data_IF_200878863387
#
_entry.id   IF_200878863387
#
_cell.length_a   1.000
_cell.length_b   1.000
_cell.length_c   1.000
_cell.angle_alpha   90.00
_cell.angle_beta   90.00
_cell.angle_gamma   90.00
#
_symmetry.space_group_name_H-M   'P 1'
#
loop_
_entity.id
_entity.type
_entity.pdbx_description
1 polymer ?
#
# COMPACT_ATOMS: atom_id res chain seq x y z
N UNK A 1 46.96 63.69 71.03
CA UNK A 1 45.21 63.25 70.69
C UNK A 1 45.05 63.51 68.77
N UNK A 2 45.25 65.23 68.73
CA UNK A 2 45.03 65.74 67.79
C UNK A 2 45.32 65.05 66.21
N UNK A 3 46.84 64.50 66.17
CA UNK A 3 47.60 64.00 65.42
C UNK A 3 47.25 62.75 64.82
N UNK A 4 46.28 61.84 66.05
CA UNK A 4 45.55 60.67 65.39
C UNK A 4 44.71 60.73 64.90
N UNK A 5 43.65 61.81 65.15
CA UNK A 5 42.51 62.16 64.52
C UNK A 5 42.87 62.64 62.96
N UNK A 6 43.41 63.54 62.66
CA UNK A 6 43.63 64.19 61.23
C UNK A 6 44.38 62.87 60.67
N UNK A 7 45.17 61.57 61.00
CA UNK A 7 45.60 60.80 60.16
C UNK A 7 44.23 59.92 59.91
N UNK A 8 43.18 59.68 60.55
CA UNK A 8 42.13 59.44 60.39
C UNK A 8 41.07 59.88 59.70
N UNK A 9 41.04 61.54 59.32
CA UNK A 9 40.24 61.98 58.35
C UNK A 9 40.86 62.13 57.64
N UNK A 10 42.08 62.40 57.21
CA UNK A 10 42.99 61.92 56.22
C UNK A 10 42.70 60.82 55.10
N UNK A 11 42.65 59.87 56.37
CA UNK A 11 42.56 58.49 55.62
C UNK A 11 41.00 58.16 55.37
N UNK A 12 39.72 59.20 55.47
CA UNK A 12 38.71 58.92 55.62
C UNK A 12 38.12 59.77 53.79
N UNK A 13 39.46 61.19 53.72
CA UNK A 13 38.88 61.54 52.85
C UNK A 13 39.66 60.77 51.71
N UNK A 14 40.41 59.90 51.94
CA UNK A 14 41.21 59.27 50.59
C UNK A 14 40.72 58.08 50.19
N UNK A 15 39.78 57.65 51.15
CA UNK A 15 38.74 56.77 50.78
C UNK A 15 37.44 57.09 50.38
N UNK A 16 36.97 57.92 50.37
CA UNK A 16 36.30 58.55 49.40
C UNK A 16 36.52 59.57 48.08
N UNK A 17 37.70 59.56 48.04
CA UNK A 17 38.28 59.65 46.57
C UNK A 17 37.98 58.80 45.78
N UNK A 18 38.81 57.76 46.71
CA UNK A 18 39.09 56.48 45.71
C UNK A 18 37.31 55.88 45.64
N UNK A 19 36.44 55.94 46.27
CA UNK A 19 35.05 55.51 46.19
C UNK A 19 34.69 56.20 44.53
N UNK A 20 34.76 57.71 44.40
CA UNK A 20 34.52 58.53 43.27
C UNK A 20 35.38 57.77 42.57
N UNK A 21 36.35 58.37 42.52
CA UNK A 21 37.41 57.25 41.15
C UNK A 21 36.73 55.82 41.10
N UNK A 22 36.34 55.18 41.67
CA UNK A 22 36.40 53.85 41.70
C UNK A 22 34.37 53.96 40.63
N UNK A 23 33.23 54.73 41.24
CA UNK A 23 32.45 55.33 40.47
C UNK A 23 32.65 55.48 39.36
N UNK A 24 33.44 56.36 39.11
CA UNK A 24 34.04 57.12 37.73
C UNK A 24 34.14 55.63 36.58
N UNK A 25 35.25 55.47 37.37
CA UNK A 25 35.57 54.10 36.76
C UNK A 25 34.69 53.28 36.21
N UNK A 26 33.76 52.73 37.19
CA UNK A 26 32.61 52.12 36.89
C UNK A 26 31.76 52.32 35.95
N UNK A 27 31.27 53.93 35.69
CA UNK A 27 30.60 54.33 34.81
C UNK A 27 30.96 54.85 33.50
N UNK A 28 32.52 55.30 33.33
CA UNK A 28 33.01 54.94 32.03
C UNK A 28 33.40 53.72 31.32
N UNK A 29 33.68 52.34 32.43
CA UNK A 29 33.56 51.41 31.62
C UNK A 29 32.21 50.70 31.52
N UNK A 30 30.86 51.15 32.43
CA UNK A 30 29.53 50.61 31.48
C UNK A 30 29.39 51.52 30.46
N UNK A 31 29.83 52.59 30.36
CA UNK A 31 29.98 53.56 29.11
C UNK A 31 30.19 53.20 27.95
N UNK A 32 31.46 52.59 28.19
CA UNK A 32 32.22 52.12 26.81
C UNK A 32 31.95 50.74 26.44
N UNK A 33 31.89 50.05 27.75
CA UNK A 33 30.69 48.82 27.72
C UNK A 33 29.53 48.63 26.59
N UNK A 34 29.00 49.76 26.75
CA UNK A 34 27.59 49.76 26.71
C UNK A 34 27.60 50.24 24.97
N UNK A 35 28.33 51.46 24.96
CA UNK A 35 28.24 52.20 23.37
C UNK A 35 29.40 51.36 22.71
N UNK A 36 30.36 50.21 23.29
CA UNK A 36 30.83 49.41 22.08
C UNK A 36 29.46 48.14 21.76
N UNK A 37 28.62 47.51 22.88
CA UNK A 37 27.53 47.42 22.35
C UNK A 37 26.47 48.01 21.32
N UNK A 38 26.02 49.20 21.30
CA UNK A 38 26.06 49.95 20.14
C UNK A 38 26.35 50.62 18.73
N UNK A 39 27.39 50.71 18.81
CA UNK A 39 28.74 51.23 18.02
C UNK A 39 28.80 50.11 17.01
N UNK A 40 28.42 49.03 17.47
CA UNK A 40 28.46 47.79 16.05
C UNK A 40 27.15 47.69 14.81
N UNK A 41 27.88 48.42 13.92
CA UNK A 41 27.21 48.76 12.87
C UNK A 41 26.18 48.10 12.25
N UNK A 42 25.43 48.21 11.78
CA UNK A 42 24.30 47.83 10.78
C UNK A 42 24.47 46.80 8.87
N UNK A 43 24.00 46.02 9.24
CA UNK A 43 24.35 45.34 7.75
C UNK A 43 22.89 44.92 7.34
N UNK A 44 23.20 44.94 5.90
CA UNK A 44 21.39 44.75 5.63
C UNK A 44 21.60 42.80 5.43
N UNK A 45 20.73 42.50 5.68
CA UNK A 45 20.61 40.92 5.80
C UNK A 45 20.82 40.28 4.45
N UNK A 46 21.57 39.21 4.73
CA UNK A 46 21.85 38.58 3.04
C UNK A 46 20.31 37.99 2.82
N UNK A 47 20.35 37.73 1.82
CA UNK A 47 19.42 36.87 0.66
C UNK A 47 19.87 35.12 1.10
N UNK A 48 19.44 34.80 1.70
CA UNK A 48 19.68 33.17 1.68
C UNK A 48 18.38 32.26 1.22
N UNK A 49 17.24 32.64 0.66
CA UNK A 49 16.21 31.72 -0.05
C UNK A 49 17.02 31.03 -1.16
N UNK A 50 16.50 29.77 -0.93
CA UNK A 50 17.36 28.44 -2.12
C UNK A 50 18.83 28.14 -1.92
N UNK A 51 19.63 28.64 -1.02
CA UNK A 51 21.01 28.15 -0.74
C UNK A 51 20.78 27.02 0.07
N UNK A 52 21.86 26.27 0.45
CA UNK A 52 22.19 25.28 1.30
C UNK A 52 22.83 25.58 2.57
N UNK A 53 22.21 24.76 3.38
CA UNK A 53 22.96 25.04 5.48
C UNK A 53 24.30 25.70 5.17
N UNK A 54 25.08 25.05 4.54
CA UNK A 54 26.21 25.20 5.19
C UNK A 54 26.96 26.60 3.99
N UNK A 55 26.29 26.70 2.89
CA UNK A 55 26.31 28.36 2.42
C UNK A 55 25.75 29.34 2.67
N UNK A 56 24.54 29.31 3.71
CA UNK A 56 23.76 29.84 4.21
C UNK A 56 24.76 30.65 5.59
N UNK A 57 25.02 29.67 6.10
CA UNK A 57 25.90 29.62 7.18
C UNK A 57 27.43 30.61 6.90
N UNK A 58 28.14 30.32 5.71
CA UNK A 58 29.11 30.68 5.40
C UNK A 58 28.65 32.33 5.01
N UNK A 59 27.62 32.59 4.30
CA UNK A 59 26.84 33.87 3.60
C UNK A 59 26.84 34.93 5.16
N UNK A 60 26.24 34.90 5.76
CA UNK A 60 25.45 35.73 7.37
C UNK A 60 26.78 35.51 7.91
N UNK A 61 27.78 34.69 8.07
CA UNK A 61 28.85 34.58 9.11
C UNK A 61 30.04 35.90 8.36
N UNK A 62 29.93 36.06 6.69
CA UNK A 62 30.93 37.03 6.20
C UNK A 62 30.24 38.48 6.34
N UNK A 63 28.79 38.44 6.56
CA UNK A 63 27.89 39.89 6.98
C UNK A 63 27.84 40.09 8.69
N UNK A 64 29.39 39.27 9.11
CA UNK A 64 28.91 39.16 10.72
C UNK A 64 27.70 38.88 11.67
N UNK A 65 26.61 37.90 10.26
CA UNK A 65 25.29 37.57 11.33
C UNK A 65 25.58 36.17 12.23
N UNK A 66 24.27 35.81 12.78
CA UNK A 66 24.02 34.31 13.51
C UNK A 66 23.07 33.78 13.05
N UNK A 67 23.01 32.48 12.52
CA UNK A 67 21.79 32.02 11.85
C UNK A 67 21.50 31.19 13.43
N UNK A 68 20.30 31.09 12.99
CA UNK A 68 19.78 30.36 14.47
C UNK A 68 18.27 29.84 13.66
N UNK A 69 18.30 28.01 12.90
CA UNK A 69 17.62 27.01 12.27
C UNK A 69 16.19 27.26 13.04
N UNK A 70 15.57 27.41 12.86
CA UNK A 70 14.07 27.02 13.17
C UNK A 70 13.62 25.62 13.17
N UNK A 71 13.43 24.83 13.83
CA UNK A 71 12.86 23.55 14.29
C UNK A 71 11.75 23.39 13.61
N UNK A 72 10.85 24.50 13.18
CA UNK A 72 9.94 23.96 12.25
C UNK A 72 9.43 23.43 10.97
N UNK A 73 8.70 22.32 11.20
CA UNK A 73 9.15 21.88 9.52
C UNK A 73 8.61 22.22 8.73
N UNK A 74 9.03 22.65 7.61
CA UNK A 74 8.63 23.42 6.15
C UNK A 74 8.58 22.36 4.75
N UNK A 75 7.26 22.31 4.20
CA UNK A 75 7.67 21.76 2.97
C UNK A 75 7.35 22.85 1.83
N UNK A 76 8.06 21.93 1.13
CA UNK A 76 7.91 23.41 -0.37
C UNK A 76 8.51 22.37 -1.34
N UNK A 77 7.43 21.95 -2.18
CA UNK A 77 7.62 21.07 -3.76
C UNK A 77 8.83 21.97 -4.70
N UNK A 78 9.80 23.11 -4.49
CA UNK A 78 10.44 23.57 -5.21
C UNK A 78 11.39 24.03 -4.66
N UNK A 79 11.75 23.96 -3.23
CA UNK A 79 12.63 24.10 -2.31
C UNK A 79 13.05 22.55 -2.12
N UNK A 80 14.47 22.03 -2.54
CA UNK A 80 15.16 20.72 -2.29
C UNK A 80 14.91 20.79 -0.93
N UNK A 81 15.16 19.34 -0.07
CA UNK A 81 15.32 19.28 1.61
C UNK A 81 16.76 19.66 1.83
N UNK A 82 17.14 20.35 3.03
CA UNK A 82 18.18 21.14 3.19
C UNK A 82 18.66 22.20 2.90
N UNK A 83 17.56 23.17 2.21
CA UNK A 83 17.52 24.13 1.81
C UNK A 83 16.83 25.18 2.16
N UNK A 84 17.43 26.74 2.05
CA UNK A 84 16.77 27.60 2.89
C UNK A 84 15.05 28.00 2.23
N UNK A 85 14.55 28.10 2.70
CA UNK A 85 12.55 27.91 2.75
C UNK A 85 12.25 29.55 2.81
N UNK A 86 12.73 29.76 4.05
CA UNK A 86 11.97 31.29 4.32
C UNK A 86 13.37 31.97 5.53
N UNK A 87 13.49 33.00 5.75
CA UNK A 87 14.36 34.11 6.69
C UNK A 87 13.72 34.79 7.55
N UNK A 88 13.70 35.17 8.60
CA UNK A 88 13.82 36.77 8.98
C UNK A 88 14.89 36.99 9.84
N UNK A 89 14.92 38.06 9.60
CA UNK A 89 14.46 39.35 8.87
C UNK A 89 14.84 38.90 7.52
N UNK A 90 13.52 39.83 6.64
CA UNK A 90 13.61 39.73 5.48
C UNK A 90 15.25 40.20 4.67
N UNK A 91 15.66 39.85 3.74
CA UNK A 91 16.91 40.23 2.74
C UNK A 91 16.05 41.99 2.44
N UNK A 92 17.37 41.95 2.83
CA UNK A 92 17.92 43.46 2.79
C UNK A 92 17.34 44.50 4.08
N UNK A 93 16.68 43.78 4.75
CA UNK A 93 16.26 44.38 5.85
C UNK A 93 17.55 44.83 7.12
N UNK A 94 17.87 45.98 7.50
CA UNK A 94 19.19 46.85 8.14
C UNK A 94 18.89 46.19 9.74
N UNK A 95 20.08 45.24 10.28
CA UNK A 95 20.31 44.85 11.36
C UNK A 95 21.38 44.57 11.78
N UNK A 96 21.46 44.60 13.05
CA UNK A 96 22.73 44.93 13.37
C UNK A 96 23.80 44.01 13.73
N UNK A 97 24.86 44.27 13.43
CA UNK A 97 26.10 43.00 13.62
C UNK A 97 26.05 42.53 14.30
N UNK A 98 26.15 40.96 14.18
CA UNK A 98 26.31 40.06 15.50
C UNK A 98 25.12 39.27 15.65
N UNK A 99 23.38 40.06 14.95
CA UNK A 99 22.20 39.81 15.81
C UNK A 99 21.85 38.31 14.97
N UNK A 100 20.96 37.82 15.08
CA UNK A 100 20.34 36.53 14.51
C UNK A 100 19.33 36.49 14.08
N UNK A 101 19.65 35.89 12.34
CA UNK A 101 18.98 35.71 11.16
C UNK A 101 18.36 34.05 11.56
N UNK A 102 16.79 34.24 11.66
CA UNK A 102 16.05 32.76 12.18
C UNK A 102 15.85 32.06 10.41
N UNK A 103 15.94 31.27 10.04
CA UNK A 103 16.23 30.60 8.56
C UNK A 103 15.39 29.16 9.07
N UNK A 104 14.47 29.32 7.84
CA UNK A 104 13.42 27.81 7.94
C UNK A 104 14.00 27.01 7.03
N UNK A 105 13.62 25.60 6.70
CA UNK A 105 14.91 24.54 6.21
C UNK A 105 13.43 23.53 5.65
N UNK A 106 13.52 23.68 4.34
CA UNK A 106 12.82 22.82 3.42
C UNK A 106 12.88 21.66 3.73
N UNK A 107 11.94 20.48 4.22
CA UNK A 107 11.98 18.97 3.95
C UNK A 107 12.04 18.36 2.91
N UNK A 108 11.46 19.59 1.69
CA UNK A 108 11.33 18.72 0.75
C UNK A 108 9.65 18.68 0.58
N UNK A 109 8.98 17.69 -0.60
CA UNK A 109 7.55 17.75 -0.84
C UNK A 109 6.81 17.49 0.53
N UNK A 110 5.74 17.46 0.68
CA UNK A 110 4.83 16.80 1.51
C UNK A 110 4.65 15.65 0.68
N UNK A 111 4.92 14.49 1.69
CA UNK A 111 4.39 12.76 1.74
C UNK A 111 3.46 12.18 2.36
N UNK A 112 3.15 11.25 1.94
CA UNK A 112 2.06 10.10 2.83
C UNK A 112 2.48 9.37 2.68
N UNK A 113 2.18 8.32 3.45
CA UNK A 113 2.50 6.77 3.67
C UNK A 113 0.91 5.89 2.86
N UNK A 114 1.60 5.01 1.92
CA UNK A 114 0.26 4.54 1.31
C UNK A 114 0.22 3.06 2.58
N UNK A 115 -1.35 3.70 2.78
CA UNK A 115 -1.87 2.18 3.35
C UNK A 115 -2.07 0.89 2.57
N UNK A 116 -1.67 -0.06 3.17
CA UNK A 116 -2.38 -1.68 2.92
C UNK A 116 -4.23 -1.76 2.83
N UNK A 117 -4.08 -1.94 1.29
CA UNK A 117 -4.85 -2.05 1.04
C UNK A 117 -5.60 -3.73 0.35
N UNK A 118 -4.59 -4.30 0.78
CA UNK A 118 -4.54 -5.73 -0.16
C UNK A 118 -5.72 -6.53 0.59
N UNK A 119 -6.47 -7.34 0.28
CA UNK A 119 -7.44 -8.45 0.72
C UNK A 119 -8.69 -7.41 0.90
N UNK A 120 -9.04 -6.17 1.01
CA UNK A 120 -10.20 -5.53 0.62
C UNK A 120 -11.16 -5.42 -0.53
N UNK A 121 -12.14 -5.21 -0.32
CA UNK A 121 -13.29 -4.92 -1.68
C UNK A 121 -12.77 -3.21 -2.08
N UNK A 122 -12.93 -3.73 -3.17
CA UNK A 122 -12.90 -2.20 -4.17
C UNK A 122 -13.25 -1.34 -3.52
N UNK A 123 -14.51 -1.29 -2.96
CA UNK A 123 -15.21 0.01 -2.17
C UNK A 123 -14.42 0.77 -0.61
N UNK A 124 -13.83 -0.45 -0.02
CA UNK A 124 -13.58 -0.41 0.97
C UNK A 124 -11.89 0.29 0.74
N UNK A 125 -10.93 -0.20 0.18
CA UNK A 125 -10.08 0.45 -0.52
C UNK A 125 -9.63 1.87 -0.55
N UNK A 126 -10.62 1.95 -1.75
CA UNK A 126 -11.63 3.66 -2.01
C UNK A 126 -11.35 4.38 -0.64
N UNK A 127 -12.46 4.14 0.36
CA UNK A 127 -12.68 4.73 1.74
C UNK A 127 -11.01 4.99 2.33
N UNK A 128 -10.34 3.68 2.51
CA UNK A 128 -9.00 3.76 3.12
C UNK A 128 -7.69 4.47 2.39
N UNK A 129 -8.10 4.28 1.82
CA UNK A 129 -7.25 5.36 0.52
C UNK A 129 -7.37 7.01 0.38
N UNK A 130 -8.86 7.53 0.17
CA UNK A 130 -9.13 8.34 0.68
C UNK A 130 -9.05 9.10 1.78
N UNK A 131 -8.88 8.65 3.13
CA UNK A 131 -8.58 9.00 4.23
C UNK A 131 -7.50 9.38 4.59
N UNK A 132 -6.43 8.85 3.69
CA UNK A 132 -5.30 9.08 3.53
C UNK A 132 -4.47 10.54 2.60
N UNK A 133 -5.77 10.64 2.05
CA UNK A 133 -5.47 12.08 1.24
C UNK A 133 -4.99 11.29 -0.06
N UNK A 134 -5.17 10.04 -0.61
CA UNK A 134 -4.68 9.28 -1.56
C UNK A 134 -5.86 8.62 -2.78
N UNK A 135 -5.39 9.08 -4.13
CA UNK A 135 -6.49 8.65 -4.92
C UNK A 135 -6.69 7.45 -5.59
N UNK A 136 -7.79 6.35 -6.06
CA UNK A 136 -7.53 5.42 -6.60
C UNK A 136 -6.94 5.80 -8.11
N UNK A 137 -6.41 5.34 -8.60
CA UNK A 137 -5.93 5.70 -10.06
C UNK A 137 -6.56 4.47 -10.96
N UNK A 138 -5.42 3.86 -11.86
CA UNK A 138 -6.38 2.42 -12.93
C UNK A 138 -6.01 1.18 -11.91
N UNK A 139 -7.63 0.94 -12.26
CA UNK A 139 -7.71 -1.04 -11.39
C UNK A 139 -7.47 -2.24 -12.92
N UNK A 140 -6.84 -3.13 -12.71
CA UNK A 140 -6.72 -3.87 -13.60
C UNK A 140 -6.94 -4.89 -12.71
N UNK A 141 -7.57 -5.72 -13.64
CA UNK A 141 -8.33 -7.09 -13.38
C UNK A 141 -8.17 -7.94 -13.76
N UNK A 142 -7.33 -9.03 -12.32
CA UNK A 142 -7.03 -10.58 -13.14
C UNK A 142 -7.50 -11.66 -12.50
N UNK A 143 -7.32 -12.96 -13.36
CA UNK A 143 -8.06 -13.99 -12.81
C UNK A 143 -7.73 -14.60 -12.01
N UNK A 144 -8.47 -15.24 -10.51
CA UNK A 144 -7.52 -15.61 -9.45
C UNK A 144 -8.91 -16.90 -9.03
N UNK A 145 -8.17 -17.93 -8.35
CA UNK A 145 -8.36 -19.23 -8.29
C UNK A 145 -9.33 -19.23 -7.11
N UNK A 146 -9.27 -18.03 -5.93
CA UNK A 146 -9.48 -17.92 -4.97
C UNK A 146 -11.31 -17.68 -4.78
N UNK A 147 -11.77 -17.94 -5.94
CA UNK A 147 -13.15 -17.91 -6.18
C UNK A 147 -13.91 -16.35 -5.89
N UNK A 148 -13.31 -15.44 -5.93
CA UNK A 148 -13.65 -14.05 -5.03
C UNK A 148 -13.45 -13.01 -6.15
N UNK A 149 -14.92 -12.33 -6.47
CA UNK A 149 -14.70 -11.00 -7.55
C UNK A 149 -14.41 -9.50 -6.65
N UNK A 150 -13.82 -8.83 -7.42
CA UNK A 150 -13.75 -7.78 -6.70
C UNK A 150 -12.97 -6.74 -5.91
N UNK A 151 -11.90 -7.88 -5.47
CA UNK A 151 -11.32 -8.25 -3.93
C UNK A 151 -9.68 -7.41 -4.41
N UNK A 152 -8.91 -6.89 -3.77
CA UNK A 152 -7.84 -6.21 -4.68
C UNK A 152 -7.20 -7.05 -3.82
N UNK A 153 -6.28 -7.89 -4.81
CA UNK A 153 -5.33 -8.76 -4.77
C UNK A 153 -4.03 -7.91 -5.11
N UNK A 154 -3.30 -7.05 -5.30
CA UNK A 154 -2.42 -5.92 -5.42
C UNK A 154 -2.65 -4.69 -5.06
N UNK A 155 -1.64 -3.44 -5.23
CA UNK A 155 -1.76 -2.00 -5.28
C UNK A 155 0.06 -1.76 -5.68
N UNK A 156 -0.34 -1.13 -6.79
CA UNK A 156 1.51 -0.17 -6.57
C UNK A 156 0.84 1.41 -6.62
N UNK A 157 1.71 2.19 -5.73
CA UNK A 157 3.22 1.70 -5.05
C UNK A 157 2.44 0.56 -4.04
N UNK A 158 3.28 -0.30 -3.58
CA UNK A 158 3.15 -0.87 -2.37
C UNK A 158 2.83 -0.49 -0.90
N UNK A 159 2.04 -0.96 0.32
CA UNK A 159 1.83 -0.62 1.44
C UNK A 159 3.51 -0.04 2.06
N UNK A 160 3.03 1.01 2.45
CA UNK A 160 4.27 1.65 3.34
C UNK A 160 5.31 2.65 2.50
N UNK A 161 5.18 2.76 1.34
CA UNK A 161 5.59 3.52 0.00
C UNK A 161 5.05 4.92 0.92
N UNK A 162 6.14 6.20 0.49
CA UNK A 162 6.12 7.23 0.37
C UNK A 162 5.87 7.62 -0.95
N UNK A 163 4.36 8.98 -1.06
CA UNK A 163 3.75 9.43 -2.03
C UNK A 163 3.56 10.65 -1.88
N UNK A 164 2.97 11.61 -3.07
CA UNK A 164 2.61 12.72 -2.70
C UNK A 164 1.15 12.61 -2.33
N UNK A 165 0.73 13.79 -1.75
CA UNK A 165 -0.61 13.75 -1.58
C UNK A 165 -1.31 14.01 -2.98
N UNK A 166 -2.19 13.08 -2.99
CA UNK A 166 -3.15 12.59 -4.06
C UNK A 166 -3.29 12.26 -4.88
N UNK A 167 -1.59 11.02 -4.67
CA UNK A 167 -1.30 10.48 -5.42
C UNK A 167 -2.15 9.33 -5.93
N UNK A 168 -2.07 8.70 -7.03
CA UNK A 168 -2.92 7.60 -7.76
C UNK A 168 -2.37 6.54 -7.20
N UNK A 169 -3.04 5.69 -6.86
CA UNK A 169 -3.00 4.23 -6.46
C UNK A 169 -3.81 3.12 -7.33
N UNK A 170 -2.70 2.33 -8.10
CA UNK A 170 -2.70 1.59 -9.20
C UNK A 170 -3.51 0.27 -8.21
N UNK A 171 -4.73 -0.09 -8.39
CA UNK A 171 -5.53 -1.43 -7.59
C UNK A 171 -5.06 -2.79 -8.86
N UNK A 172 -5.17 -3.77 -8.61
CA UNK A 172 -5.32 -5.09 -9.15
C UNK A 172 -6.12 -5.93 -8.13
N UNK A 173 -7.66 -6.25 -8.91
CA UNK A 173 -8.58 -6.84 -8.72
C UNK A 173 -8.83 -8.52 -8.47
N UNK A 174 -9.11 -8.69 -7.85
CA UNK A 174 -9.32 -10.70 -8.34
C UNK A 174 -10.71 -10.62 -9.57
N UNK A 175 -10.53 -11.28 -10.49
CA UNK A 175 -11.67 -11.88 -10.82
C UNK A 175 -11.79 -13.08 -11.15
N UNK A 176 -13.05 -13.41 -10.59
CA UNK A 176 -13.55 -15.23 -10.92
C UNK A 176 -13.16 -15.77 -11.89
N UNK A 177 -12.00 -16.67 -12.06
CA UNK A 177 -11.70 -17.64 -12.98
C UNK A 177 -12.91 -18.53 -13.13
N UNK A 178 -13.83 -18.53 -14.18
CA UNK A 178 -14.46 -19.32 -14.47
C UNK A 178 -14.47 -20.83 -15.12
N UNK A 179 -12.72 -20.96 -14.83
CA UNK A 179 -11.97 -22.49 -15.32
C UNK A 179 -11.56 -22.24 -16.52
N UNK A 180 -10.63 -23.61 -16.89
CA UNK A 180 -9.99 -23.79 -18.37
C UNK A 180 -11.72 -24.44 -19.14
N UNK A 181 -12.19 -23.46 -20.10
CA UNK A 181 -12.95 -24.16 -20.83
C UNK A 181 -12.35 -24.72 -21.89
N UNK A 182 -12.91 -26.07 -21.75
CA UNK A 182 -12.95 -27.63 -22.67
C UNK A 182 -13.98 -26.99 -23.64
N UNK A 183 -13.31 -28.14 -24.65
CA UNK A 183 -14.56 -28.03 -26.38
C UNK A 183 -15.40 -29.25 -25.97
N UNK A 184 -16.54 -29.60 -26.33
CA UNK A 184 -16.98 -31.04 -26.08
C UNK A 184 -16.34 -31.74 -27.37
N UNK A 185 -16.01 -32.95 -27.55
CA UNK A 185 -15.50 -33.85 -28.35
C UNK A 185 -16.20 -34.53 -28.88
N UNK A 186 -16.45 -34.98 -30.40
CA UNK A 186 -17.43 -35.85 -31.12
C UNK A 186 -17.19 -36.92 -30.97
N UNK A 187 -18.30 -37.81 -29.67
CA UNK A 187 -18.67 -38.99 -29.11
C UNK A 187 -19.33 -40.03 -29.80
N UNK A 188 -19.94 -39.27 -30.91
CA UNK A 188 -20.71 -40.48 -32.09
C UNK A 188 -19.45 -41.76 -32.36
N UNK A 189 -20.60 -42.85 -32.62
CA UNK A 189 -19.84 -43.86 -33.05
C UNK A 189 -18.60 -44.55 -32.02
N UNK A 190 -18.38 -43.51 -30.70
CA UNK A 190 -17.58 -43.98 -30.19
C UNK A 190 -18.01 -44.93 -29.13
N UNK A 191 -17.06 -45.82 -28.88
CA UNK A 191 -17.62 -46.38 -27.57
C UNK A 191 -17.42 -46.23 -26.11
N UNK A 192 -19.21 -46.26 -25.43
CA UNK A 192 -18.99 -45.67 -24.13
C UNK A 192 -18.01 -45.92 -22.93
N UNK A 193 -17.33 -47.04 -22.71
CA UNK A 193 -16.53 -47.52 -22.04
C UNK A 193 -15.28 -46.55 -22.09
N UNK A 194 -15.14 -46.17 -23.13
CA UNK A 194 -14.02 -45.42 -23.55
C UNK A 194 -13.95 -43.84 -23.17
N UNK A 195 -15.10 -43.68 -23.54
CA UNK A 195 -15.84 -42.04 -23.56
C UNK A 195 -15.79 -42.19 -21.87
N UNK A 196 -16.31 -43.26 -21.32
CA UNK A 196 -16.56 -42.76 -19.82
C UNK A 196 -15.08 -42.76 -19.24
N UNK A 197 -14.28 -43.61 -18.95
CA UNK A 197 -12.78 -43.33 -18.60
C UNK A 197 -12.40 -42.78 -18.75
N UNK A 198 -12.29 -41.76 -20.41
CA UNK A 198 -12.22 -40.33 -20.74
C UNK A 198 -12.35 -39.30 -19.67
N UNK A 199 -13.42 -39.15 -20.04
CA UNK A 199 -14.27 -37.90 -18.89
C UNK A 199 -14.01 -38.12 -17.21
N UNK A 200 -14.20 -39.12 -16.77
CA UNK A 200 -13.88 -39.50 -15.16
C UNK A 200 -12.45 -39.29 -14.87
N UNK A 201 -11.27 -39.71 -15.63
CA UNK A 201 -9.60 -39.40 -15.70
C UNK A 201 -9.91 -37.66 -15.32
N UNK A 202 -10.47 -36.71 -15.82
CA UNK A 202 -10.71 -35.43 -16.40
C UNK A 202 -11.69 -34.40 -15.46
N UNK A 203 -11.92 -35.09 -14.28
CA UNK A 203 -13.04 -34.66 -13.38
C UNK A 203 -14.23 -34.67 -14.07
N UNK A 204 -14.47 -35.12 -15.13
CA UNK A 204 -16.11 -34.61 -15.95
C UNK A 204 -16.85 -35.88 -15.57
N UNK A 205 -18.46 -35.30 -15.14
CA UNK A 205 -19.16 -36.36 -14.48
C UNK A 205 -20.31 -36.66 -15.85
N UNK A 206 -20.73 -38.15 -16.69
CA UNK A 206 -21.42 -38.26 -17.19
C UNK A 206 -22.71 -38.36 -16.37
N UNK A 207 -24.28 -37.65 -16.27
CA UNK A 207 -25.43 -37.64 -15.88
C UNK A 207 -25.76 -38.89 -16.57
N UNK A 208 -27.09 -38.31 -17.48
CA UNK A 208 -27.89 -39.35 -17.99
C UNK A 208 -27.57 -39.86 -18.83
N UNK A 209 -27.60 -41.44 -18.84
CA UNK A 209 -27.30 -42.11 -20.12
C UNK A 209 -28.89 -42.72 -20.82
N UNK A 210 -29.13 -42.73 -22.30
CA UNK A 210 -30.55 -43.19 -22.55
C UNK A 210 -30.26 -44.51 -23.16
N UNK A 211 -30.68 -45.66 -23.01
CA UNK A 211 -30.26 -46.67 -24.29
C UNK A 211 -31.06 -46.77 -25.01
N UNK A 212 -31.12 -47.15 -26.64
CA UNK A 212 -31.84 -47.63 -27.33
C UNK A 212 -31.23 -48.81 -28.33
N UNK A 213 -32.13 -49.55 -28.61
CA UNK A 213 -32.20 -50.30 -29.78
C UNK A 213 -31.79 -50.11 -31.24
N UNK A 214 -30.37 -50.42 -31.66
CA UNK A 214 -30.15 -49.95 -33.22
C UNK A 214 -29.80 -50.94 -33.57
N UNK A 215 -30.91 -51.78 -34.59
CA UNK A 215 -29.96 -52.89 -35.44
C UNK A 215 -28.59 -52.53 -36.02
N UNK A 216 -27.77 -53.32 -36.30
CA UNK A 216 -26.74 -53.02 -37.23
C UNK A 216 -25.24 -52.49 -36.62
N UNK A 217 -25.96 -51.49 -35.41
CA UNK A 217 -24.87 -51.24 -34.57
C UNK A 217 -24.28 -52.23 -33.30
N UNK A 218 -23.09 -52.10 -32.82
CA UNK A 218 -22.60 -52.62 -32.09
C UNK A 218 -22.85 -52.17 -30.57
N UNK A 219 -23.23 -53.06 -29.27
CA UNK A 219 -23.82 -52.93 -28.37
C UNK A 219 -22.78 -51.87 -27.40
N UNK A 220 -23.42 -50.65 -26.74
CA UNK A 220 -22.25 -49.84 -26.03
C UNK A 220 -21.63 -48.55 -27.17
N UNK A 221 -21.86 -48.83 -28.32
CA UNK A 221 -21.80 -47.42 -28.92
C UNK A 221 -22.47 -46.34 -28.63
N UNK A 222 -21.70 -45.08 -28.35
CA UNK A 222 -22.41 -43.95 -28.52
C UNK A 222 -23.58 -43.43 -29.80
N UNK A 223 -24.53 -43.43 -29.50
CA UNK A 223 -25.54 -42.42 -31.07
C UNK A 223 -25.33 -41.28 -30.94
N UNK A 224 -25.73 -40.60 -29.65
CA UNK A 224 -26.08 -39.30 -29.44
C UNK A 224 -25.47 -38.95 -28.34
N UNK A 225 -25.00 -37.66 -28.12
CA UNK A 225 -23.88 -36.73 -26.94
C UNK A 225 -25.07 -35.61 -26.70
N UNK A 226 -25.29 -34.83 -25.68
CA UNK A 226 -25.38 -33.90 -25.38
C UNK A 226 -24.62 -33.13 -24.00
N UNK A 227 -23.59 -31.82 -23.84
CA UNK A 227 -23.84 -31.06 -25.54
C UNK A 227 -23.26 -31.76 -26.40
N UNK A 228 -23.90 -30.88 -27.88
CA UNK A 228 -23.49 -31.45 -29.09
C UNK A 228 -21.78 -30.62 -29.05
N UNK A 229 -21.00 -31.15 -30.43
CA UNK A 229 -19.42 -31.28 -30.49
C UNK A 229 -19.10 -29.92 -30.62
N UNK A 230 -18.20 -29.40 -29.97
CA UNK A 230 -17.99 -27.54 -30.45
C UNK A 230 -18.28 -26.65 -29.49
N UNK A 231 -19.36 -28.03 -27.79
CA UNK A 231 -20.13 -26.90 -27.25
C UNK A 231 -18.74 -26.71 -25.92
N UNK A 232 -19.01 -25.04 -25.41
CA UNK A 232 -18.23 -25.51 -24.47
C UNK A 232 -18.10 -25.78 -23.44
N UNK A 233 -17.62 -26.81 -22.59
CA UNK A 233 -17.80 -27.50 -21.21
C UNK A 233 -16.75 -26.77 -20.22
N UNK A 234 -17.58 -26.91 -19.13
CA UNK A 234 -17.27 -26.04 -17.44
C UNK A 234 -17.04 -27.56 -16.67
N UNK A 235 -16.22 -27.45 -15.79
CA UNK A 235 -16.07 -28.23 -14.79
C UNK A 235 -17.50 -28.24 -14.11
N UNK A 236 -17.98 -29.44 -13.67
CA UNK A 236 -19.26 -29.33 -12.85
C UNK A 236 -20.42 -29.88 -14.39
N UNK A 237 -20.31 -29.56 -15.12
CA UNK A 237 -21.47 -29.24 -16.10
C UNK A 237 -21.61 -31.40 -16.65
N UNK A 238 -22.95 -31.30 -16.98
CA UNK A 238 -23.96 -32.99 -17.01
C UNK A 238 -23.62 -32.61 -18.29
N UNK A 239 -22.84 -34.36 -18.55
CA UNK A 239 -22.58 -34.80 -20.18
C UNK A 239 -23.57 -36.24 -20.06
N UNK A 240 -24.48 -35.96 -21.17
CA UNK A 240 -25.54 -37.25 -21.43
C UNK A 240 -25.66 -37.37 -22.74
N UNK A 241 -25.35 -39.10 -22.78
CA UNK A 241 -25.05 -39.82 -23.98
C UNK A 241 -26.20 -40.67 -23.67
N UNK A 242 -27.02 -40.73 -25.15
CA UNK A 242 -27.63 -41.84 -25.59
C UNK A 242 -26.56 -43.17 -26.61
N UNK A 243 -26.83 -44.26 -25.81
CA UNK A 243 -25.86 -45.55 -25.94
C UNK A 243 -26.98 -46.97 -26.54
N UNK A 244 -26.08 -47.63 -27.95
CA UNK A 244 -26.72 -48.62 -28.39
C UNK A 244 -26.87 -49.60 -26.73
N UNK A 245 -28.19 -50.25 -26.65
CA UNK A 245 -28.37 -51.20 -25.16
C UNK A 245 -27.70 -52.31 -25.64
N UNK A 246 -26.89 -52.62 -24.30
CA UNK A 246 -26.69 -54.11 -23.88
C UNK A 246 -27.15 -54.88 -24.75
N UNK A 247 -26.80 -55.84 -24.92
CA UNK A 247 -27.63 -57.17 -25.57
C UNK A 247 -28.03 -57.81 -24.53
N UNK A 248 -29.33 -57.66 -24.10
CA UNK A 248 -29.75 -57.87 -22.62
C UNK A 248 -29.95 -59.89 -23.26
N UNK A 249 -29.46 -60.90 -22.99
CA UNK A 249 -29.40 -62.35 -22.59
C UNK A 249 -30.62 -62.16 -22.00
N UNK A 250 -31.92 -63.39 -23.03
CA UNK A 250 -33.08 -63.57 -22.98
C UNK A 250 -32.71 -64.19 -21.75
N UNK A 251 -34.30 -63.86 -20.85
CA UNK A 251 -34.22 -64.11 -19.69
C UNK A 251 -34.36 -65.68 -19.24
N UNK A 252 -33.44 -66.10 -18.54
CA UNK A 252 -33.09 -67.78 -18.70
C UNK A 252 -34.73 -68.28 -17.95
N UNK A 253 -34.90 -69.37 -18.84
CA UNK A 253 -36.15 -69.90 -18.85
C UNK A 253 -36.33 -70.86 -17.42
N UNK A 254 -36.54 -70.15 -15.97
CA UNK A 254 -36.37 -70.87 -14.77
C UNK A 254 -36.72 -72.41 -14.87
N UNK A 255 -36.30 -73.15 -14.52
CA UNK A 255 -36.58 -75.15 -14.73
C UNK A 255 -37.82 -75.12 -13.78
N UNK A 256 -38.89 -75.43 -14.29
CA UNK A 256 -40.40 -75.46 -13.59
C UNK A 256 -39.75 -76.73 -12.32
N UNK A 257 -40.55 -76.16 -11.24
CA UNK A 257 -40.78 -76.14 -10.21
C UNK A 257 -41.57 -77.32 -10.05
N UNK A 258 -41.94 -78.32 -10.04
CA UNK A 258 -42.76 -79.59 -10.15
C UNK A 258 -42.99 -79.29 -8.41
N UNK A 259 -44.60 -79.26 -8.01
CA UNK A 259 -44.81 -79.17 -6.82
C UNK A 259 -45.39 -80.48 -6.74
N UNK A 260 -44.81 -81.25 -5.50
CA UNK A 260 -45.88 -81.77 -4.11
C UNK A 260 -47.19 -82.34 -4.73
N UNK A 261 -47.31 -83.84 -3.71
CA UNK A 261 -48.26 -84.04 -2.91
C UNK A 261 -49.37 -85.43 -3.90
N UNK A 262 -49.26 -86.50 -3.08
CA UNK A 262 -49.65 -87.21 -2.30
C UNK A 262 -51.31 -87.77 -2.38
N UNK A 263 -51.40 -88.87 -2.19
CA UNK A 263 -52.17 -89.68 -1.89
C UNK A 263 -52.67 -90.96 -2.14
N UNK A 264 -52.59 -91.38 -1.38
CA UNK A 264 -53.92 -93.45 -1.22
C UNK A 264 -53.51 -94.34 -2.30
N UNK A 265 -53.35 -95.61 -1.60
CA UNK A 265 -53.89 -97.33 -1.67
C UNK A 265 -54.79 -97.48 -2.51
N UNK A 266 -55.33 -98.49 -3.36
CA UNK A 266 -55.44 -99.82 -2.11
C UNK A 266 -54.91 -101.21 -2.75
N UNK A 267 -54.63 -102.10 -2.07
CA UNK A 267 -55.06 -103.54 -1.81
C UNK A 267 -54.73 -104.38 -3.09
N UNK A 268 -53.55 -105.41 -2.95
CA UNK A 268 -53.80 -107.03 -2.78
C UNK A 268 -52.85 -107.60 -2.14
#
# INVERSE_FOLDING_TARGET
>A
MLRAMWRKLLRAARAVVYLMLLGVLFTLAAYVSFSQFIRRGVTPAPELFGLAEEEARALAADQGLRISWSEEERFDDRVPPGHVVGQRPRPGTLVKRGSTVTVWVSRGPRQVEVPPVIGEALQAAQVTLAAAGLTVGHTVSIYSDDGRDGIVVGQQPGPGSLVEPGAPIALFLSLKSTGRTYLMPDLVKRDYEAVRRFFERRGFRIGRIGYVTYDGVAPGTVLRQFPVAGHPLRPGDVISLGVVAPEVAPPQVAPAAGGAGNEGAPSS
#
